data_IF_824784889966
#
_entry.id   IF_824784889966
#
_cell.length_a   1.000
_cell.length_b   1.000
_cell.length_c   1.000
_cell.angle_alpha   90.00
_cell.angle_beta   90.00
_cell.angle_gamma   90.00
#
_symmetry.space_group_name_H-M   'P 1'
#
loop_
_entity.id
_entity.type
_entity.pdbx_description
1 polymer ?
#
# COMPACT_ATOMS: atom_id res chain seq x y z
N UNK A 1 41.51 -34.54 -12.63
CA UNK A 1 39.69 -34.50 -12.98
C UNK A 1 39.84 -33.41 -11.62
N UNK A 2 39.35 -32.24 -12.24
CA UNK A 2 38.11 -31.34 -10.90
C UNK A 2 37.40 -31.69 -10.21
N UNK A 3 37.39 -32.22 -8.82
CA UNK A 3 36.28 -32.34 -7.67
C UNK A 3 35.40 -30.81 -8.00
N UNK A 4 33.93 -30.83 -8.52
CA UNK A 4 33.62 -29.77 -8.43
C UNK A 4 32.54 -29.64 -6.64
N UNK A 5 33.35 -28.70 -5.91
CA UNK A 5 33.30 -28.22 -4.25
C UNK A 5 31.12 -28.08 -4.84
N UNK A 6 30.33 -28.66 -4.02
CA UNK A 6 29.27 -28.52 -4.08
C UNK A 6 29.24 -27.27 -2.95
N UNK A 7 28.57 -25.76 -3.57
CA UNK A 7 28.30 -24.75 -2.82
C UNK A 7 27.58 -24.84 -1.44
N UNK A 8 27.91 -24.87 0.17
CA UNK A 8 26.88 -25.38 0.99
C UNK A 8 25.84 -24.84 0.76
N UNK A 9 24.43 -25.71 1.27
CA UNK A 9 23.14 -25.09 1.10
C UNK A 9 22.97 -24.07 1.95
N UNK A 10 22.25 -23.07 1.27
CA UNK A 10 21.59 -22.10 1.89
C UNK A 10 20.92 -22.23 2.74
N UNK A 11 20.71 -22.11 4.18
CA UNK A 11 19.67 -22.69 5.34
C UNK A 11 18.52 -21.86 4.49
N UNK A 12 17.64 -22.49 4.28
CA UNK A 12 16.18 -21.81 3.85
C UNK A 12 15.59 -20.68 5.16
N UNK A 13 15.83 -19.80 4.72
CA UNK A 13 15.40 -18.93 5.84
C UNK A 13 13.91 -19.26 5.85
N UNK A 14 13.18 -19.49 7.02
CA UNK A 14 11.90 -19.95 7.35
C UNK A 14 10.79 -18.90 6.80
N UNK A 15 9.64 -18.68 6.35
CA UNK A 15 8.58 -17.75 5.99
C UNK A 15 8.96 -16.11 6.75
N UNK A 16 8.61 -15.08 6.39
CA UNK A 16 8.96 -13.96 6.74
C UNK A 16 7.45 -13.47 7.30
N UNK A 17 7.13 -12.57 8.18
CA UNK A 17 6.08 -12.75 9.18
C UNK A 17 5.02 -11.59 7.23
N UNK A 18 5.57 -11.32 6.51
CA UNK A 18 4.17 -10.83 5.20
C UNK A 18 4.44 -11.94 4.60
N UNK A 19 4.94 -12.88 4.21
CA UNK A 19 4.71 -14.04 3.62
C UNK A 19 3.73 -15.33 4.27
N UNK A 20 3.84 -15.11 5.58
CA UNK A 20 2.68 -16.11 6.64
C UNK A 20 1.34 -15.20 6.67
N UNK A 21 1.48 -13.98 6.80
CA UNK A 21 0.06 -13.06 6.78
C UNK A 21 -0.16 -13.67 4.79
N UNK A 22 0.22 -13.80 4.26
CA UNK A 22 -0.22 -13.33 2.72
C UNK A 22 -0.79 -14.83 2.50
N UNK A 23 -0.06 -16.55 3.10
CA UNK A 23 -0.95 -17.81 2.86
C UNK A 23 -2.27 -16.87 4.02
N UNK A 24 -2.44 -16.84 4.84
CA UNK A 24 -3.56 -16.99 6.20
C UNK A 24 -4.60 -16.11 4.79
N UNK A 25 -4.16 -14.85 4.74
CA UNK A 25 -5.46 -14.22 3.38
C UNK A 25 -5.70 -15.28 2.43
N UNK A 26 -4.97 -15.65 1.73
CA UNK A 26 -5.20 -16.96 0.60
C UNK A 26 -5.90 -18.13 1.33
N UNK A 27 -5.73 -18.68 1.95
CA UNK A 27 -6.97 -19.77 2.83
C UNK A 27 -7.87 -18.87 3.10
N UNK A 28 -8.03 -17.98 3.96
CA UNK A 28 -9.40 -17.11 4.20
C UNK A 28 -10.29 -16.92 2.70
N UNK A 29 -9.31 -16.86 1.87
CA UNK A 29 -10.23 -16.15 0.35
C UNK A 29 -10.42 -17.66 -0.11
N UNK A 30 -10.15 -18.92 0.11
CA UNK A 30 -10.08 -19.64 -0.61
C UNK A 30 -11.04 -20.29 0.11
N UNK A 31 -11.47 -20.07 1.27
CA UNK A 31 -11.77 -21.18 2.45
C UNK A 31 -13.86 -19.98 1.65
N UNK A 32 -13.81 -18.79 1.84
CA UNK A 32 -14.64 -18.10 1.65
C UNK A 32 -15.23 -18.30 0.04
N UNK A 33 -14.40 -18.24 -0.89
CA UNK A 33 -14.67 -18.99 -2.00
C UNK A 33 -15.69 -20.17 -2.35
N UNK A 34 -15.47 -21.31 -1.07
CA UNK A 34 -15.48 -22.71 -1.47
C UNK A 34 -17.22 -22.52 -0.54
N UNK A 35 -17.52 -21.32 0.20
CA UNK A 35 -18.69 -21.27 0.97
C UNK A 35 -19.79 -20.09 0.54
N UNK A 36 -19.11 -19.94 -1.03
CA UNK A 36 -20.31 -19.63 -1.73
C UNK A 36 -21.36 -20.24 -2.39
N UNK A 37 -22.80 -19.82 -2.61
CA UNK A 37 -23.32 -20.61 -3.29
C UNK A 37 -23.20 -20.91 -5.12
N UNK A 38 -23.95 -21.54 -5.74
CA UNK A 38 -23.42 -21.79 -6.91
C UNK A 38 -24.05 -20.73 -7.64
N UNK A 39 -25.23 -19.93 -7.64
CA UNK A 39 -25.35 -18.64 -7.92
C UNK A 39 -23.94 -17.48 -8.19
N UNK A 40 -24.18 -17.52 -6.64
CA UNK A 40 -22.56 -16.38 -6.58
C UNK A 40 -21.45 -16.97 -7.34
N UNK A 41 -21.36 -18.40 -7.46
CA UNK A 41 -20.32 -18.51 -8.06
C UNK A 41 -20.57 -17.92 -9.69
N UNK A 42 -21.97 -18.59 -9.81
CA UNK A 42 -22.12 -17.74 -11.50
C UNK A 42 -21.99 -16.90 -11.88
N UNK A 43 -22.62 -15.69 -10.69
CA UNK A 43 -22.45 -14.15 -10.80
C UNK A 43 -20.72 -13.75 -11.10
N UNK A 44 -20.05 -14.46 -10.09
CA UNK A 44 -18.63 -14.17 -10.66
C UNK A 44 -17.99 -14.40 -11.65
N UNK A 45 -18.65 -15.50 -12.35
CA UNK A 45 -18.02 -16.07 -13.37
C UNK A 45 -18.54 -15.58 -15.03
N UNK A 46 -19.86 -15.02 -14.51
CA UNK A 46 -20.08 -13.98 -15.53
C UNK A 46 -19.63 -12.73 -15.44
N UNK A 47 -19.66 -12.53 -14.20
CA UNK A 47 -18.64 -10.60 -14.23
C UNK A 47 -17.42 -10.96 -14.84
N UNK A 48 -16.30 -11.78 -14.56
CA UNK A 48 -15.25 -12.24 -15.23
C UNK A 48 -15.32 -12.49 -16.92
N UNK A 49 -16.00 -12.66 -17.24
CA UNK A 49 -16.69 -12.60 -18.54
C UNK A 49 -16.74 -10.92 -19.44
N UNK A 50 -17.25 -10.69 -18.47
CA UNK A 50 -17.97 -9.01 -19.09
C UNK A 50 -16.89 -8.43 -18.66
N UNK A 51 -16.43 -8.23 -17.93
CA UNK A 51 -15.20 -7.53 -17.20
C UNK A 51 -13.48 -7.29 -18.13
N UNK A 52 -13.66 -7.31 -19.35
CA UNK A 52 -12.32 -7.10 -19.91
C UNK A 52 -11.36 -6.47 -20.71
N UNK A 53 -11.95 -5.15 -19.82
CA UNK A 53 -10.98 -4.16 -19.46
C UNK A 53 -9.48 -4.05 -20.02
N UNK A 54 -8.88 -4.40 -20.72
CA UNK A 54 -7.39 -4.74 -20.92
C UNK A 54 -7.15 -4.86 -21.83
N UNK A 55 -6.11 -4.47 -22.47
CA UNK A 55 -6.04 -4.38 -24.25
C UNK A 55 -5.70 -5.84 -25.10
N UNK A 56 -4.73 -5.78 -25.77
CA UNK A 56 -4.82 -6.88 -26.38
C UNK A 56 -4.24 -7.81 -26.16
N UNK A 57 -3.20 -7.69 -25.44
CA UNK A 57 -2.47 -8.62 -24.61
C UNK A 57 -3.13 -9.22 -23.43
N UNK A 58 -3.90 -9.07 -22.80
CA UNK A 58 -5.31 -9.10 -21.81
C UNK A 58 -6.19 -11.00 -22.92
N UNK A 59 -6.27 -10.84 -23.88
CA UNK A 59 -7.31 -11.72 -24.84
C UNK A 59 -6.53 -13.39 -24.21
N UNK A 60 -5.04 -13.55 -23.42
CA UNK A 60 -4.76 -15.04 -23.64
C UNK A 60 -5.16 -15.86 -22.08
N UNK A 61 -5.96 -14.91 -21.81
CA UNK A 61 -5.88 -15.72 -20.13
C UNK A 61 -7.15 -15.50 -19.51
N UNK A 62 -8.63 -16.18 -20.05
CA UNK A 62 -9.33 -16.63 -19.51
C UNK A 62 -9.53 -16.49 -18.10
N UNK A 63 -9.76 -15.34 -17.92
CA UNK A 63 -9.86 -14.93 -16.12
C UNK A 63 -11.61 -16.17 -15.28
N UNK A 64 -10.93 -16.61 -14.46
CA UNK A 64 -12.19 -17.22 -13.77
C UNK A 64 -12.73 -16.63 -12.76
N UNK A 65 -14.17 -16.73 -12.63
CA UNK A 65 -14.62 -16.19 -11.48
C UNK A 65 -14.36 -16.03 -10.31
N UNK A 66 -12.87 -17.40 -9.66
CA UNK A 66 -12.30 -17.21 -8.58
C UNK A 66 -11.32 -16.59 -8.46
N UNK A 67 -10.76 -16.17 -9.71
CA UNK A 67 -9.41 -15.37 -9.73
C UNK A 67 -10.26 -13.90 -9.52
N UNK A 68 -11.25 -13.31 -10.10
CA UNK A 68 -11.42 -12.25 -10.13
C UNK A 68 -11.86 -11.86 -8.23
N UNK A 69 -12.92 -12.91 -7.50
CA UNK A 69 -13.28 -12.64 -6.44
C UNK A 69 -12.18 -12.89 -5.18
N UNK A 70 -11.06 -13.36 -5.92
CA UNK A 70 -9.88 -13.35 -5.10
C UNK A 70 -9.47 -11.83 -5.23
N UNK A 71 -8.91 -11.64 -6.51
CA UNK A 71 -8.50 -9.93 -6.82
C UNK A 71 -9.24 -9.46 -6.19
N UNK A 72 -10.51 -9.27 -6.13
CA UNK A 72 -11.78 -8.07 -5.33
C UNK A 72 -11.34 -8.10 -3.66
N UNK A 73 -11.35 -9.50 -3.60
CA UNK A 73 -11.50 -9.55 -1.76
C UNK A 73 -10.36 -10.09 -1.44
N UNK A 74 -9.14 -9.53 -2.01
CA UNK A 74 -7.78 -9.40 -1.36
C UNK A 74 -6.92 -8.14 -1.09
N UNK A 75 -7.85 -7.11 -1.72
CA UNK A 75 -7.94 -6.07 -1.85
C UNK A 75 -8.36 -5.32 -0.62
N UNK A 76 -9.83 -5.67 -0.28
CA UNK A 76 -10.87 -5.63 0.79
C UNK A 76 -10.06 -5.99 2.22
N UNK A 77 -10.13 -7.48 2.15
CA UNK A 77 -9.17 -8.16 3.43
C UNK A 77 -7.63 -7.16 3.77
N UNK A 78 -6.97 -6.37 2.33
CA UNK A 78 -6.36 -5.40 2.67
C UNK A 78 -5.99 -4.23 2.96
N UNK A 79 -7.24 -3.95 2.69
CA UNK A 79 -8.27 -2.62 3.72
C UNK A 79 -9.15 -2.60 5.20
N UNK A 80 -8.87 -3.99 5.46
CA UNK A 80 -9.83 -4.55 7.01
C UNK A 80 -11.51 -4.48 6.70
N UNK A 81 -11.74 -4.26 5.67
CA UNK A 81 -13.19 -4.28 4.95
C UNK A 81 -14.02 -6.17 5.04
N UNK A 82 -14.89 -6.21 5.17
CA UNK A 82 -15.79 -7.52 4.97
C UNK A 82 -15.98 -7.96 3.62
N UNK A 83 -15.35 -8.99 3.33
CA UNK A 83 -15.58 -10.05 1.90
C UNK A 83 -16.54 -9.91 1.26
N UNK A 84 -16.76 -9.53 -0.09
CA UNK A 84 -17.87 -9.62 -0.79
C UNK A 84 -18.28 -10.96 -1.46
N UNK A 85 -19.72 -11.64 -1.05
CA UNK A 85 -20.11 -12.71 -1.74
C UNK A 85 -20.54 -12.83 -3.11
N UNK A 86 -21.06 -11.62 -3.73
CA UNK A 86 -20.91 -10.95 -4.47
C UNK A 86 -20.52 -10.03 -5.42
N UNK A 87 -20.44 -10.33 -6.86
CA UNK A 87 -19.99 -9.25 -7.31
C UNK A 87 -20.24 -7.66 -7.35
N UNK A 88 -19.06 -6.81 -7.09
CA UNK A 88 -19.56 -5.64 -6.71
C UNK A 88 -20.40 -4.89 -8.05
N UNK A 89 -21.79 -4.06 -8.02
CA UNK A 89 -21.74 -3.48 -9.23
C UNK A 89 -20.48 -2.62 -9.65
N UNK A 90 -21.07 -1.63 -11.25
CA UNK A 90 -20.51 -0.98 -11.53
C UNK A 90 -20.15 0.00 -11.08
N UNK A 91 -19.82 0.37 -10.46
CA UNK A 91 -19.71 2.12 -9.36
C UNK A 91 -18.73 2.36 -9.85
N UNK A 92 -18.77 3.62 -10.75
CA UNK A 92 -17.69 4.55 -11.37
C UNK A 92 -16.63 4.93 -10.30
N UNK A 93 -15.13 4.86 -10.09
CA UNK A 93 -13.91 5.23 -9.07
C UNK A 93 -13.78 5.91 -9.29
N UNK A 94 -14.39 7.16 -8.18
CA UNK A 94 -13.62 8.45 -8.10
C UNK A 94 -12.77 8.34 -7.45
N UNK A 95 -11.35 8.87 -7.54
CA UNK A 95 -10.29 9.13 -7.04
C UNK A 95 -10.84 10.29 -6.05
N UNK A 96 -10.12 10.16 -4.91
CA UNK A 96 -9.86 11.93 -4.03
C UNK A 96 -8.31 12.04 -4.09
N UNK A 97 -8.84 13.17 -4.77
CA UNK A 97 -7.00 14.13 -4.72
C UNK A 97 -6.67 13.98 -3.82
N UNK A 98 -5.19 13.74 -3.69
CA UNK A 98 -4.12 13.52 -2.59
C UNK A 98 -3.27 14.78 -3.10
N UNK A 99 -3.53 16.25 -2.02
CA UNK A 99 -2.82 17.49 -2.22
C UNK A 99 -1.16 17.41 -1.35
N UNK A 100 -0.70 17.09 -0.76
CA UNK A 100 0.51 17.39 -0.23
C UNK A 100 1.15 16.32 0.73
N UNK A 101 2.24 15.76 0.73
CA UNK A 101 3.25 14.98 1.70
C UNK A 101 4.07 15.92 2.32
N UNK A 102 3.93 16.14 3.34
CA UNK A 102 4.48 16.97 4.27
C UNK A 102 5.55 16.14 5.83
N UNK A 103 6.11 16.90 5.89
CA UNK A 103 7.58 16.00 7.34
C UNK A 103 7.94 17.34 7.48
N UNK A 104 7.21 17.34 8.98
CA UNK A 104 7.38 18.62 10.36
C UNK A 104 8.12 18.13 10.84
N UNK A 105 9.16 18.86 11.10
CA UNK A 105 10.41 18.67 12.68
C UNK A 105 10.14 19.84 13.80
N UNK A 106 9.46 19.39 14.59
CA UNK A 106 9.07 20.24 16.22
C UNK A 106 10.31 19.57 16.82
N UNK A 107 11.26 20.57 17.25
CA UNK A 107 12.05 19.96 18.38
C UNK A 107 12.71 18.54 18.18
N UNK A 108 13.08 18.05 17.01
CA UNK A 108 13.24 16.40 17.45
C UNK A 108 12.41 15.64 16.78
N UNK A 109 10.91 16.41 17.04
CA UNK A 109 9.84 14.90 16.52
C UNK A 109 9.01 15.79 15.66
N UNK A 110 9.44 14.03 14.94
CA UNK A 110 9.00 14.26 13.14
C UNK A 110 7.36 13.60 12.55
N UNK A 111 7.08 14.65 12.28
CA UNK A 111 5.36 14.19 12.01
C UNK A 111 5.21 14.03 10.12
N UNK A 112 4.80 12.86 9.28
CA UNK A 112 4.42 12.49 8.35
C UNK A 112 3.08 12.65 8.01
N UNK A 113 2.99 13.42 7.48
CA UNK A 113 1.28 13.57 7.20
C UNK A 113 0.80 14.14 5.74
N UNK A 114 -0.16 13.66 4.86
CA UNK A 114 -0.42 13.43 3.88
C UNK A 114 -1.87 14.26 3.93
N UNK A 115 -1.64 15.49 3.23
CA UNK A 115 -3.35 16.08 3.28
C UNK A 115 -4.35 15.60 2.18
N UNK A 116 -5.46 15.38 2.56
CA UNK A 116 -6.48 15.26 1.57
C UNK A 116 -7.62 16.36 1.56
N UNK A 117 -7.56 17.12 0.24
CA UNK A 117 -8.43 18.08 0.45
C UNK A 117 -9.61 17.73 1.01
N UNK A 118 -10.43 16.82 0.32
CA UNK A 118 -11.80 16.72 0.52
C UNK A 118 -12.18 15.18 1.77
N UNK A 119 -11.20 15.18 2.56
CA UNK A 119 -11.71 14.44 3.61
C UNK A 119 -11.90 12.98 3.71
N UNK A 120 -12.42 12.19 2.22
CA UNK A 120 -12.53 11.13 1.93
C UNK A 120 -11.29 10.30 1.75
N UNK A 121 -10.94 9.25 1.93
CA UNK A 121 -9.74 8.33 2.04
C UNK A 121 -10.11 7.48 1.96
N UNK A 122 -11.66 6.67 1.55
CA UNK A 122 -11.72 5.43 1.20
C UNK A 122 -10.67 4.40 0.22
N UNK A 123 -10.62 3.26 0.90
CA UNK A 123 -9.61 2.51 -0.13
C UNK A 123 -7.84 3.06 -0.59
N UNK A 124 -7.76 3.57 0.70
CA UNK A 124 -6.15 4.46 0.48
C UNK A 124 -4.94 3.27 1.22
N UNK A 125 -4.33 3.03 0.10
CA UNK A 125 -2.80 2.05 0.60
C UNK A 125 -1.77 2.97 0.82
N UNK A 126 -1.04 2.71 1.92
CA UNK A 126 0.27 3.94 1.50
C UNK A 126 1.44 2.51 1.94
N UNK A 127 2.40 2.64 1.07
CA UNK A 127 3.37 2.24 0.77
C UNK A 127 4.86 2.98 1.09
N UNK A 128 6.12 2.75 1.26
CA UNK A 128 7.28 3.77 1.91
C UNK A 128 8.30 2.73 1.77
N UNK A 129 9.48 3.47 1.34
CA UNK A 129 10.93 2.53 1.94
C UNK A 129 11.74 3.69 2.77
N UNK A 130 13.10 2.68 3.33
CA UNK A 130 13.53 3.58 4.19
C UNK A 130 13.98 5.20 3.86
N UNK A 131 15.06 6.24 4.67
CA UNK A 131 14.97 7.26 3.97
C UNK A 131 16.30 7.35 3.41
N UNK A 132 16.11 8.18 2.01
CA UNK A 132 17.03 8.32 1.19
C UNK A 132 18.06 9.74 0.84
N UNK A 133 18.94 9.45 0.11
CA UNK A 133 20.01 10.96 0.10
C UNK A 133 18.78 11.78 -1.05
N UNK A 134 19.08 13.28 -0.47
CA UNK A 134 18.87 14.51 -1.28
C UNK A 134 17.87 14.08 -2.59
N UNK A 135 19.30 13.99 -3.22
CA UNK A 135 19.44 14.00 -4.21
C UNK A 135 18.80 12.95 -5.07
N UNK A 136 18.02 11.77 -4.35
CA UNK A 136 17.56 11.13 -5.51
C UNK A 136 16.06 11.48 -5.91
N UNK A 137 15.62 11.16 -7.49
CA UNK A 137 14.68 11.74 -7.63
C UNK A 137 13.50 11.30 -7.96
N UNK A 138 13.86 9.51 -8.23
CA UNK A 138 12.59 8.60 -8.32
C UNK A 138 12.96 6.90 -7.65
N UNK A 139 11.91 7.05 -6.89
CA UNK A 139 12.11 5.19 -6.76
C UNK A 139 11.01 4.52 -7.00
N UNK A 140 11.34 3.31 -6.46
CA UNK A 140 10.79 2.22 -7.47
C UNK A 140 10.50 1.55 -6.65
N UNK A 141 10.84 1.22 -5.64
CA UNK A 141 10.92 -0.21 -4.72
C UNK A 141 10.27 0.67 -3.19
N UNK A 142 8.78 -0.13 -3.13
CA UNK A 142 7.91 0.65 -2.26
C UNK A 142 7.62 -1.11 -1.39
N UNK A 143 7.29 -1.06 -0.34
CA UNK A 143 6.60 -1.45 0.80
C UNK A 143 4.95 -1.05 1.32
N UNK A 144 4.83 -2.11 1.77
CA UNK A 144 3.54 -1.98 2.33
C UNK A 144 3.54 -0.51 3.83
N UNK A 145 3.20 -0.20 4.24
CA UNK A 145 3.69 0.18 5.75
C UNK A 145 2.45 0.11 6.98
N UNK A 146 0.82 -0.59 6.09
CA UNK A 146 -0.17 -0.65 6.69
C UNK A 146 -0.94 0.29 6.19
N UNK A 147 -2.61 0.07 6.82
CA UNK A 147 -3.60 1.01 6.28
C UNK A 147 -3.37 2.28 7.25
N UNK A 148 -3.26 3.21 6.74
CA UNK A 148 -3.40 4.43 6.76
C UNK A 148 -4.33 4.34 8.04
N UNK A 149 -4.28 5.53 9.09
CA UNK A 149 -5.51 6.05 10.19
C UNK A 149 -6.52 6.93 9.34
N UNK A 150 -7.97 6.73 9.86
CA UNK A 150 -8.81 7.58 9.28
C UNK A 150 -8.10 8.85 9.51
N UNK A 151 -8.77 9.90 8.32
CA UNK A 151 -8.19 11.31 8.47
C UNK A 151 -8.57 11.88 9.41
N UNK A 152 -8.08 12.87 9.93
CA UNK A 152 -8.67 13.78 10.46
C UNK A 152 -8.58 15.20 10.68
N UNK A 153 -9.41 16.04 9.82
CA UNK A 153 -9.59 17.40 9.24
C UNK A 153 -8.79 17.23 8.01
N UNK A 154 -8.78 16.12 7.31
CA UNK A 154 -8.38 15.93 6.23
C UNK A 154 -6.75 15.53 5.76
N UNK A 155 -6.38 15.55 7.11
CA UNK A 155 -5.12 15.29 7.04
C UNK A 155 -5.01 13.62 7.23
N UNK A 156 -4.37 12.93 7.43
CA UNK A 156 -3.40 11.57 7.78
C UNK A 156 -1.95 11.65 8.10
N UNK A 157 -2.03 11.28 9.28
CA UNK A 157 -0.99 10.82 10.06
C UNK A 157 -0.25 9.65 10.18
N UNK A 158 1.03 9.45 9.00
CA UNK A 158 1.75 7.98 8.81
C UNK A 158 3.07 8.08 9.87
N UNK A 159 3.11 8.68 10.83
CA UNK A 159 4.29 9.19 11.10
C UNK A 159 4.85 7.73 12.09
N UNK A 160 3.03 6.97 12.82
CA UNK A 160 3.35 5.90 13.73
C UNK A 160 4.27 4.72 12.81
N UNK A 161 3.52 4.59 11.77
CA UNK A 161 3.58 3.06 10.79
C UNK A 161 5.29 2.91 10.37
N UNK A 162 5.14 4.78 10.22
CA UNK A 162 6.75 4.63 9.13
C UNK A 162 7.65 4.39 10.15
N UNK A 163 7.46 5.26 10.89
CA UNK A 163 8.90 4.67 12.34
C UNK A 163 8.68 3.76 12.78
N UNK A 164 7.71 2.88 13.09
CA UNK A 164 7.62 1.40 13.55
C UNK A 164 8.47 0.52 12.58
N UNK A 165 8.17 0.75 11.04
CA UNK A 165 8.92 -0.58 9.86
C UNK A 165 10.37 0.19 9.79
N UNK A 166 10.69 1.68 10.05
CA UNK A 166 12.23 2.43 9.53
C UNK A 166 12.55 3.11 10.11
N UNK A 167 12.23 3.45 11.56
CA UNK A 167 12.80 4.02 12.47
C UNK A 167 12.63 5.69 12.02
N UNK A 168 12.72 6.34 12.91
CA UNK A 168 13.03 7.86 12.51
C UNK A 168 13.66 8.87 11.62
N UNK A 169 13.13 9.00 10.58
CA UNK A 169 13.99 9.24 9.21
C UNK A 169 14.69 10.69 9.51
N UNK A 170 16.45 10.56 9.25
CA UNK A 170 17.58 11.99 10.12
C UNK A 170 16.71 13.12 8.75
N UNK A 171 17.52 13.68 9.23
CA UNK A 171 16.97 15.48 9.31
C UNK A 171 18.47 15.16 7.49
N UNK A 172 17.68 16.39 6.88
CA UNK A 172 18.42 15.93 5.09
C UNK A 172 18.23 14.56 4.47
N UNK A 173 17.06 13.76 4.79
CA UNK A 173 17.26 12.41 4.19
C UNK A 173 15.78 12.76 3.42
N UNK A 174 15.61 12.37 2.50
CA UNK A 174 14.02 12.18 1.68
C UNK A 174 13.57 10.69 1.56
N UNK A 175 12.10 10.93 2.25
CA UNK A 175 11.39 10.15 2.21
C UNK A 175 10.37 10.35 1.14
N UNK A 176 9.90 8.45 0.43
CA UNK A 176 9.28 8.48 -0.58
C UNK A 176 8.23 7.78 -0.72
N UNK A 177 6.92 8.53 -0.72
CA UNK A 177 5.28 7.84 -0.29
C UNK A 177 4.63 7.24 -1.63
N UNK A 178 4.35 6.27 -1.72
CA UNK A 178 3.43 5.63 -2.62
C UNK A 178 2.12 5.67 -1.93
N UNK A 179 1.22 6.37 -3.00
CA UNK A 179 -0.04 6.38 -2.40
C UNK A 179 -1.11 5.35 -3.26
N UNK A 180 -1.74 4.56 -3.48
CA UNK A 180 -2.30 3.55 -4.01
C UNK A 180 -4.16 3.60 -3.56
N UNK A 181 -4.92 4.22 -4.26
CA UNK A 181 -6.29 4.28 -4.01
C UNK A 181 -6.82 2.90 -4.82
N UNK A 182 -7.79 2.26 -4.39
CA UNK A 182 -8.65 1.09 -4.66
C UNK A 182 -9.92 1.15 -4.97
N UNK A 183 -10.14 0.90 -5.26
CA UNK A 183 -11.78 0.33 -5.12
C UNK A 183 -12.02 -1.04 -5.66
N UNK A 184 -13.06 -1.76 -5.32
CA UNK A 184 -13.37 -3.12 -5.71
C UNK A 184 -13.26 -3.73 -6.94
N UNK A 185 -13.23 -2.85 -8.20
CA UNK A 185 -12.95 -3.39 -9.72
C UNK A 185 -11.90 -2.53 -10.02
N UNK A 186 -12.04 -1.51 -10.22
CA UNK A 186 -11.35 -0.50 -11.20
C UNK A 186 -9.67 -0.54 -10.89
N UNK A 187 -8.38 -0.73 -11.84
CA UNK A 187 -6.98 -0.28 -10.92
C UNK A 187 -6.87 0.76 -10.37
N UNK A 188 -6.08 0.76 -9.70
CA UNK A 188 -5.69 1.62 -8.80
C UNK A 188 -5.26 3.00 -9.30
N UNK A 189 -5.27 3.90 -9.25
CA UNK A 189 -4.44 5.22 -9.19
C UNK A 189 -3.47 5.18 -8.43
N UNK A 190 -2.01 5.60 -8.93
CA UNK A 190 -0.90 5.36 -7.96
C UNK A 190 -0.13 6.66 -8.09
N UNK A 191 0.27 7.22 -6.93
CA UNK A 191 0.53 8.24 -6.83
C UNK A 191 2.06 8.35 -6.27
N UNK A 192 3.11 8.91 -6.28
CA UNK A 192 4.21 8.98 -5.40
C UNK A 192 4.46 10.41 -5.35
N UNK A 193 4.68 10.66 -3.95
CA UNK A 193 4.93 11.87 -3.24
C UNK A 193 6.42 11.68 -2.73
N UNK A 194 6.85 12.51 -2.95
CA UNK A 194 8.24 12.86 -1.43
C UNK A 194 8.33 14.00 -0.67
N UNK A 195 9.34 13.72 0.60
CA UNK A 195 9.56 15.34 0.66
C UNK A 195 10.96 14.96 1.62
N UNK A 196 11.67 16.09 2.00
CA UNK A 196 13.06 15.86 2.34
C UNK A 196 12.64 16.24 4.29
N UNK A 197 13.26 16.04 4.55
CA UNK A 197 13.05 15.49 6.54
C UNK A 197 13.58 17.27 6.83
N UNK A 198 12.91 18.16 7.15
CA UNK A 198 13.50 19.38 7.69
C UNK A 198 14.34 19.55 8.69
N UNK A 199 15.39 20.22 8.38
CA UNK A 199 15.92 20.86 10.37
C UNK A 199 14.91 21.01 11.01
N UNK A 200 15.02 21.08 12.18
CA UNK A 200 14.25 21.73 13.27
C UNK A 200 14.32 23.30 13.39
N UNK A 201 13.07 23.62 13.88
CA UNK A 201 13.86 25.52 14.18
C UNK A 201 15.24 25.36 15.42
N UNK A 202 16.04 26.49 14.66
CA UNK A 202 17.25 26.48 15.36
C UNK A 202 16.61 27.20 16.28
N UNK A 203 16.64 26.22 18.33
CA UNK A 203 16.54 26.97 18.91
C UNK A 203 17.36 28.55 18.78
N UNK A 204 16.37 29.13 19.46
CA UNK A 204 17.09 31.19 19.15
C UNK A 204 18.21 30.85 20.15
N UNK A 205 19.43 31.03 19.39
CA UNK A 205 21.00 31.37 20.17
C UNK A 205 20.05 32.51 21.06
N UNK A 206 19.70 32.50 23.09
CA UNK A 206 19.57 33.45 23.90
C UNK A 206 20.60 34.30 23.00
N UNK A 207 20.35 35.41 23.07
CA UNK A 207 21.11 36.98 23.02
C UNK A 207 21.87 36.97 24.67
N UNK A 208 22.84 36.33 24.85
CA UNK A 208 23.44 37.05 25.98
C UNK A 208 23.81 38.74 26.12
N UNK A 209 22.72 38.75 26.81
CA UNK A 209 22.35 40.48 27.29
C UNK A 209 24.09 40.79 27.79
N UNK A 210 24.90 41.04 27.39
CA UNK A 210 25.85 41.97 28.26
C UNK A 210 24.90 43.74 29.47
#
# INVERSE_FOLDING_TARGET
>A
MASKQRKPDARKKGPTADQRRAWADMCTLSAAWNDLTEEQRQAWNAEARTNRRGGLAARSRQRSGRRLFVKVNSRRLALGQELLPDPPGDESFRPAPIGRFVITNRRGRIALQLSLPDGQAEGVMVSSWHPLNAGVMVWKKFVRIGLPPAPVGGVIDITRRYVAKYGVPPVGKKVFIRIQQMNDYVGSIVQVLSAIVPAGPSGDSQAKGA
#
